data_IF_512447784013
#
_entry.id   IF_512447784013
#
_cell.length_a   1.000
_cell.length_b   1.000
_cell.length_c   1.000
_cell.angle_alpha   90.00
_cell.angle_beta   90.00
_cell.angle_gamma   90.00
#
_symmetry.space_group_name_H-M   'P 1'
#
loop_
_entity.id
_entity.type
_entity.pdbx_description
1 polymer ?
#
# COMPACT_ATOMS: atom_id res chain seq x y z
N UNK A 1 6.13 -9.28 3.64
CA UNK A 1 5.17 -8.93 2.52
C UNK A 1 3.54 -8.83 3.20
N UNK A 2 3.05 -7.75 2.81
CA UNK A 2 1.08 -7.79 3.13
C UNK A 2 0.72 -8.75 2.72
N UNK A 3 -0.46 -9.08 3.36
CA UNK A 3 -1.74 -9.59 2.16
C UNK A 3 -2.49 -9.17 3.10
N UNK A 4 -3.43 -8.74 2.15
CA UNK A 4 -4.57 -8.17 2.32
C UNK A 4 -6.08 -7.81 1.39
N UNK A 5 -7.20 -6.80 1.83
CA UNK A 5 -8.36 -6.90 0.72
C UNK A 5 -8.39 -5.75 0.07
N UNK A 6 -8.78 -5.46 -0.85
CA UNK A 6 -9.75 -4.48 -1.80
C UNK A 6 -10.75 -3.79 -0.57
N UNK A 7 -10.03 -3.22 0.36
CA UNK A 7 -11.36 -2.41 1.23
C UNK A 7 -10.39 -0.92 1.94
N UNK A 8 -11.56 -0.19 1.49
CA UNK A 8 -11.19 1.21 1.76
C UNK A 8 -10.05 2.25 1.34
N UNK A 9 -9.19 2.37 1.45
CA UNK A 9 -7.70 2.98 1.38
C UNK A 9 -6.96 1.95 1.11
N UNK A 10 -6.72 0.88 1.27
CA UNK A 10 -5.73 -0.15 1.60
C UNK A 10 -5.30 -0.12 -0.14
N UNK A 11 -6.22 -0.02 -0.97
CA UNK A 11 -5.70 0.18 -2.68
C UNK A 11 -4.90 0.90 -2.75
N UNK A 12 -5.30 2.22 -2.28
CA UNK A 12 -4.07 3.35 -2.88
C UNK A 12 -3.00 3.43 -1.57
N UNK A 13 -2.66 2.90 -0.51
CA UNK A 13 -1.12 2.84 0.02
C UNK A 13 -0.68 1.38 -0.22
N UNK A 14 -0.94 0.81 -1.42
CA UNK A 14 -0.48 -0.39 -1.51
C UNK A 14 -0.47 -1.03 -2.95
N UNK A 15 0.65 -1.56 -3.65
CA UNK A 15 0.62 -1.70 -5.15
C UNK A 15 0.00 -3.39 -5.01
N UNK A 16 -0.87 -4.11 -5.14
CA UNK A 16 -1.47 -5.35 -6.03
C UNK A 16 -0.12 -5.86 -6.76
N UNK A 17 0.43 -6.91 -6.22
CA UNK A 17 1.28 -7.71 -6.96
C UNK A 17 2.64 -7.22 -6.45
N UNK A 18 3.23 -6.48 -6.43
CA UNK A 18 4.09 -5.68 -6.14
C UNK A 18 4.93 -5.31 -4.91
N UNK A 19 3.95 -4.55 -4.16
CA UNK A 19 4.39 -5.01 -2.44
C UNK A 19 3.46 -5.20 -1.45
N UNK A 20 2.16 -5.79 -2.52
CA UNK A 20 1.43 -6.68 -1.12
C UNK A 20 0.31 -7.74 -2.31
N UNK A 21 -0.52 -8.67 -1.17
CA UNK A 21 -1.50 -9.29 -2.40
C UNK A 21 -2.59 -8.75 -1.89
N UNK A 22 -3.74 -8.26 -2.73
CA UNK A 22 -4.62 -8.30 -2.36
C UNK A 22 -6.21 -8.81 -2.92
N UNK A 23 -6.62 -9.90 -2.28
CA UNK A 23 -7.96 -10.09 -1.95
C UNK A 23 -9.27 -9.67 -2.12
N UNK A 24 -10.05 -9.95 -2.69
CA UNK A 24 -11.87 -9.44 -2.62
C UNK A 24 -12.21 -9.40 -1.35
N UNK A 25 -13.02 -8.70 -0.70
CA UNK A 25 -14.43 -8.46 0.52
C UNK A 25 -14.96 -9.76 0.60
N UNK A 26 -14.63 -10.11 2.37
CA UNK A 26 -15.62 -11.53 2.44
C UNK A 26 -15.76 -12.44 1.46
N UNK A 27 -14.47 -12.69 0.81
CA UNK A 27 -14.02 -13.69 -0.08
C UNK A 27 -12.71 -14.68 0.34
N UNK A 28 -12.99 -15.66 1.83
CA UNK A 28 -12.07 -16.42 2.27
C UNK A 28 -11.40 -17.19 1.81
N UNK A 29 -12.28 -18.05 0.04
CA UNK A 29 -11.65 -18.58 -0.64
C UNK A 29 -10.46 -17.98 -1.66
N UNK A 30 -10.83 -16.27 -2.08
CA UNK A 30 -9.68 -15.78 -2.97
C UNK A 30 -8.75 -15.45 -1.78
N UNK A 31 -8.77 -15.08 -0.33
CA UNK A 31 -8.01 -14.59 0.76
C UNK A 31 -6.71 -16.01 1.16
N UNK A 32 -7.79 -17.42 1.03
CA UNK A 32 -6.32 -18.80 1.47
C UNK A 32 -5.68 -18.49 0.11
N UNK A 33 -6.52 -18.71 -1.19
CA UNK A 33 -5.32 -18.97 -2.15
C UNK A 33 -4.21 -18.09 -2.11
N UNK A 34 -4.22 -17.04 -2.10
CA UNK A 34 -3.32 -15.61 -1.73
C UNK A 34 -2.03 -15.89 -1.19
N UNK A 35 -3.15 -16.62 0.25
CA UNK A 35 -2.19 -17.22 1.16
C UNK A 35 -1.04 -18.30 0.95
N UNK A 36 -1.47 -19.11 0.12
CA UNK A 36 -0.61 -20.00 -0.38
C UNK A 36 -0.10 -19.87 -1.86
N UNK A 37 -0.04 -19.26 -2.33
CA UNK A 37 0.76 -18.02 -3.38
C UNK A 37 2.10 -17.35 -2.49
N UNK A 38 1.87 -17.01 -1.39
CA UNK A 38 2.73 -16.00 -0.95
C UNK A 38 3.26 -17.23 0.22
N UNK A 39 2.75 -18.44 0.54
CA UNK A 39 3.55 -19.42 0.76
C UNK A 39 4.77 -20.09 0.12
N UNK A 40 3.84 -20.12 -1.01
CA UNK A 40 4.85 -21.28 -1.64
C UNK A 40 6.10 -20.52 -2.61
N UNK A 41 5.81 -19.01 -1.87
CA UNK A 41 7.30 -18.22 -3.19
C UNK A 41 8.09 -17.07 -1.29
N UNK A 42 8.75 -17.77 -0.42
CA UNK A 42 9.38 -17.16 0.12
C UNK A 42 10.76 -16.39 -0.34
N UNK A 43 10.95 -16.72 -1.69
CA UNK A 43 11.93 -16.19 -2.24
C UNK A 43 11.56 -14.39 -2.70
N UNK A 44 10.46 -14.08 -2.90
CA UNK A 44 9.86 -12.50 -3.23
C UNK A 44 9.69 -11.98 -2.71
N UNK A 45 9.40 -12.61 -0.66
CA UNK A 45 9.30 -11.57 -0.13
C UNK A 45 9.92 -9.93 0.53
N UNK A 46 11.47 -10.53 0.42
CA UNK A 46 12.75 -9.13 0.98
C UNK A 46 11.88 -8.08 -0.36
N UNK A 47 11.77 -8.56 -1.90
CA UNK A 47 11.81 -8.04 -2.50
C UNK A 47 10.23 -7.18 -2.73
N UNK A 48 9.26 -7.42 -1.95
CA UNK A 48 8.42 -6.78 -2.18
C UNK A 48 7.98 -5.99 -0.71
N UNK A 49 8.45 -6.19 0.28
CA UNK A 49 8.57 -5.47 1.63
C UNK A 49 9.83 -4.25 0.63
N UNK A 50 10.55 -4.46 0.33
CA UNK A 50 11.31 -3.32 0.05
C UNK A 50 10.59 -2.58 -1.52
N UNK A 51 9.79 -2.83 -2.15
CA UNK A 51 8.77 -2.46 -2.99
C UNK A 51 7.64 -1.93 -2.33
N UNK A 52 7.19 -2.08 -1.28
CA UNK A 52 6.58 -1.55 -0.22
C UNK A 52 7.00 -0.34 0.93
N UNK A 53 8.09 -0.52 1.38
CA UNK A 53 9.05 0.56 1.92
C UNK A 53 9.02 2.14 0.95
N UNK A 54 9.95 1.57 -0.52
CA UNK A 54 10.08 2.90 -1.30
C UNK A 54 8.70 3.45 -1.24
N UNK A 55 7.33 2.68 -1.29
CA UNK A 55 6.77 3.08 -1.95
C UNK A 55 5.49 4.35 -0.71
N UNK A 56 5.34 3.69 0.32
CA UNK A 56 5.22 4.58 1.32
C UNK A 56 6.19 5.70 1.75
N UNK A 57 7.75 5.49 1.71
CA UNK A 57 8.74 6.80 1.25
C UNK A 57 8.62 7.88 0.64
N UNK A 58 8.33 7.48 -0.51
CA UNK A 58 7.85 8.21 -1.92
C UNK A 58 6.81 8.88 -1.74
N UNK A 59 5.50 7.79 -1.45
CA UNK A 59 4.07 8.59 -1.67
C UNK A 59 3.78 9.50 -0.18
N UNK A 60 3.88 8.96 0.53
CA UNK A 60 3.00 9.39 2.04
C UNK A 60 4.11 9.33 3.46
N UNK A 61 5.58 10.23 2.90
CA UNK A 61 6.21 10.91 3.63
C UNK A 61 5.91 12.06 4.31
N UNK A 62 5.70 11.65 5.57
CA UNK A 62 5.23 12.84 6.58
C UNK A 62 5.50 14.47 6.50
N UNK A 63 6.88 14.73 6.00
CA UNK A 63 7.15 15.61 6.07
C UNK A 63 6.59 16.28 4.74
N UNK A 64 6.87 15.71 3.34
CA UNK A 64 6.62 15.84 2.22
C UNK A 64 4.85 16.32 2.49
N UNK A 65 4.07 15.61 2.76
CA UNK A 65 2.51 15.67 2.85
C UNK A 65 2.22 16.96 3.68
N UNK A 66 3.15 17.26 4.82
CA UNK A 66 2.94 18.13 5.71
C UNK A 66 3.27 19.51 5.07
N UNK A 67 4.34 19.72 4.11
CA UNK A 67 4.65 20.60 3.14
C UNK A 67 3.67 20.99 2.53
N UNK A 68 2.93 20.13 1.63
CA UNK A 68 1.74 20.33 0.31
C UNK A 68 0.57 20.47 1.10
N UNK A 69 0.33 19.91 2.24
CA UNK A 69 -0.74 20.17 3.24
C UNK A 69 -0.61 21.84 3.71
N UNK A 70 0.58 22.52 3.79
CA UNK A 70 0.30 23.74 4.27
C UNK A 70 0.30 24.57 3.54
N UNK A 71 0.92 24.18 2.45
CA UNK A 71 0.89 25.00 0.87
C UNK A 71 -0.55 25.47 0.09
N UNK A 72 -1.34 24.21 0.40
CA UNK A 72 -2.75 24.35 0.20
C UNK A 72 -3.66 25.38 1.07
N UNK A 73 -3.20 25.07 2.22
CA UNK A 73 -3.78 26.20 3.15
C UNK A 73 -3.65 27.91 2.76
N UNK A 74 -2.00 27.72 2.84
CA UNK A 74 -1.97 29.04 2.15
C UNK A 74 -2.13 29.63 0.76
N UNK A 75 -2.59 29.01 0.40
CA UNK A 75 -3.13 29.19 -0.95
C UNK A 75 -4.75 29.35 -0.68
N UNK A 76 -5.65 28.73 0.24
CA UNK A 76 -7.02 29.20 0.40
C UNK A 76 -6.80 30.33 1.27
N UNK A 77 -6.01 30.82 2.28
CA UNK A 77 -6.03 32.05 2.95
C UNK A 77 -5.38 33.24 2.00
N UNK A 78 -4.34 33.38 0.87
CA UNK A 78 -4.30 34.50 0.11
C UNK A 78 -4.73 34.62 -1.11
N UNK A 79 -6.22 34.26 -1.03
CA UNK A 79 -6.94 34.46 -2.17
C UNK A 79 -8.20 35.34 -1.55
#
# INVERSE_FOLDING_TARGET
PVLATYHADIPEVVRDGESALLAPERDPESLAEKWLELAASPERWPAMGQAGRQHVETAHDVQHLTEQLEDRYQQVLTQ
#
